data_IF_464742982107
#
_entry.id   IF_464742982107
#
_cell.length_a   1.000
_cell.length_b   1.000
_cell.length_c   1.000
_cell.angle_alpha   90.00
_cell.angle_beta   90.00
_cell.angle_gamma   90.00
#
_symmetry.space_group_name_H-M   'P 1'
#
loop_
_entity.id
_entity.type
_entity.pdbx_description
1 polymer ?
#
# COMPACT_ATOMS: atom_id res chain seq x y z
N UNK A 1 -5.87 -82.68 32.44
CA UNK A 1 -6.56 -81.64 32.49
C UNK A 1 -5.37 -80.30 31.65
N UNK A 2 -5.49 -80.03 30.94
CA UNK A 2 -4.96 -79.00 29.99
C UNK A 2 -5.01 -77.65 30.92
N UNK A 3 -4.01 -76.87 31.15
CA UNK A 3 -4.09 -75.74 31.69
C UNK A 3 -3.78 -74.71 30.55
N UNK A 4 -5.05 -74.13 30.68
CA UNK A 4 -5.30 -72.77 29.39
C UNK A 4 -4.29 -71.98 30.21
N UNK A 5 -3.52 -71.45 29.19
CA UNK A 5 -2.58 -70.00 29.32
C UNK A 5 -4.28 -68.78 28.97
N UNK A 6 -4.24 -68.17 29.76
CA UNK A 6 -5.05 -66.82 30.14
C UNK A 6 -4.31 -65.91 28.98
N UNK A 7 -4.99 -65.34 27.82
CA UNK A 7 -4.65 -64.60 26.66
C UNK A 7 -4.60 -62.97 27.41
N UNK A 8 -4.98 -62.65 28.37
CA UNK A 8 -5.64 -61.69 28.40
C UNK A 8 -4.67 -61.22 30.05
N UNK A 9 -3.48 -60.70 29.94
CA UNK A 9 -2.54 -59.66 30.34
C UNK A 9 -3.34 -58.38 31.08
N UNK A 10 -4.38 -58.21 31.84
CA UNK A 10 -4.80 -56.98 32.49
C UNK A 10 -3.54 -56.02 32.57
N UNK A 11 -3.53 -55.19 31.80
CA UNK A 11 -2.42 -54.07 31.81
C UNK A 11 -3.10 -52.98 32.39
N UNK A 12 -2.62 -53.05 33.91
CA UNK A 12 -3.24 -52.22 34.55
C UNK A 12 -2.48 -51.10 35.07
N UNK A 13 -1.40 -50.81 34.23
CA UNK A 13 -0.39 -49.15 33.74
C UNK A 13 -1.22 -48.40 33.21
N UNK A 14 -1.34 -47.58 33.91
CA UNK A 14 -1.81 -46.11 33.69
C UNK A 14 -0.78 -45.23 33.32
N UNK A 15 0.05 -45.57 32.35
CA UNK A 15 0.93 -44.66 31.55
C UNK A 15 0.35 -43.40 31.23
N UNK A 16 0.01 -42.60 32.05
CA UNK A 16 -0.14 -41.50 31.64
C UNK A 16 0.58 -41.04 30.53
N UNK A 17 0.36 -41.19 29.09
CA UNK A 17 1.20 -40.28 27.98
C UNK A 17 1.65 -38.81 28.38
N UNK A 18 2.54 -39.04 28.57
CA UNK A 18 3.00 -37.59 28.39
C UNK A 18 2.50 -36.99 27.19
N UNK A 19 1.67 -35.80 27.38
CA UNK A 19 1.62 -35.30 26.31
C UNK A 19 2.71 -34.26 26.20
N UNK A 20 3.03 -34.56 24.72
CA UNK A 20 5.00 -34.20 23.78
C UNK A 20 4.39 -32.85 23.86
N UNK A 21 5.97 -32.67 24.96
CA UNK A 21 6.26 -31.09 25.66
C UNK A 21 6.03 -30.46 23.87
N UNK A 22 5.38 -29.56 23.48
CA UNK A 22 5.37 -29.02 22.28
C UNK A 22 6.88 -28.62 21.74
N UNK A 23 7.22 -28.41 20.67
CA UNK A 23 8.80 -28.01 20.38
C UNK A 23 9.02 -26.41 21.02
N UNK A 24 9.97 -26.69 22.04
CA UNK A 24 10.68 -25.98 22.79
C UNK A 24 10.89 -24.58 22.01
N UNK A 25 9.86 -23.94 22.20
CA UNK A 25 10.63 -22.27 21.28
C UNK A 25 11.83 -21.44 21.32
N UNK A 26 12.49 -21.71 20.51
CA UNK A 26 14.04 -21.24 20.39
C UNK A 26 13.46 -19.39 21.31
N UNK A 27 14.62 -19.69 22.24
CA UNK A 27 14.39 -18.54 23.37
C UNK A 27 15.37 -17.25 22.64
N UNK A 28 15.70 -17.24 21.20
CA UNK A 28 16.19 -16.34 20.18
C UNK A 28 14.97 -16.28 19.33
N UNK A 29 14.00 -16.53 18.97
CA UNK A 29 12.97 -16.40 18.36
C UNK A 29 12.03 -14.73 18.72
N UNK A 30 12.73 -13.84 18.47
CA UNK A 30 12.38 -12.32 19.25
C UNK A 30 11.12 -11.97 17.68
N UNK A 31 10.18 -12.76 17.40
CA UNK A 31 8.94 -12.45 16.29
C UNK A 31 7.94 -11.00 17.00
N UNK A 32 8.38 -10.84 18.56
CA UNK A 32 7.11 -9.60 18.82
C UNK A 32 8.51 -8.49 18.68
N UNK A 33 9.48 -8.31 18.42
CA UNK A 33 10.73 -7.19 18.36
C UNK A 33 10.83 -7.11 16.90
N UNK A 34 10.59 -8.44 16.31
CA UNK A 34 10.72 -7.78 14.52
C UNK A 34 9.15 -7.49 13.75
N UNK A 35 8.12 -7.72 14.35
CA UNK A 35 6.95 -7.40 14.24
C UNK A 35 6.83 -6.06 14.43
N UNK A 36 7.28 -5.11 16.07
CA UNK A 36 7.33 -3.77 16.34
C UNK A 36 7.94 -2.96 15.30
N UNK A 37 9.14 -3.78 14.70
CA UNK A 37 10.08 -2.69 13.47
C UNK A 37 9.20 -3.11 12.47
N UNK A 38 8.68 -3.94 11.97
CA UNK A 38 8.09 -4.14 10.70
C UNK A 38 6.76 -3.02 10.83
N UNK A 39 6.20 -2.51 11.84
CA UNK A 39 4.95 -1.33 12.37
C UNK A 39 5.48 -0.66 12.31
N UNK A 40 6.65 -0.05 12.28
CA UNK A 40 7.61 1.25 12.40
C UNK A 40 7.72 1.27 10.68
N UNK A 41 8.40 0.20 10.03
CA UNK A 41 8.20 0.19 8.78
C UNK A 41 7.01 0.69 7.87
N UNK A 42 6.10 -0.29 8.33
CA UNK A 42 4.45 0.08 8.08
C UNK A 42 4.05 1.37 8.00
N UNK A 43 4.34 2.34 9.20
CA UNK A 43 3.54 3.36 9.63
C UNK A 43 4.62 4.52 8.49
N UNK A 44 5.90 4.46 8.70
CA UNK A 44 6.38 4.90 7.91
C UNK A 44 6.29 5.40 6.33
N UNK A 45 5.93 3.88 6.01
CA UNK A 45 5.30 3.70 4.24
C UNK A 45 4.16 4.42 3.77
N UNK A 46 3.06 4.36 5.25
CA UNK A 46 2.10 5.06 4.92
C UNK A 46 2.05 6.75 5.18
N UNK A 47 2.93 6.96 6.09
CA UNK A 47 3.99 8.63 6.19
C UNK A 47 4.34 8.86 4.48
N UNK A 48 4.82 8.19 4.07
CA UNK A 48 5.57 8.51 2.33
C UNK A 48 4.49 8.65 1.61
N UNK A 49 3.66 7.04 1.21
CA UNK A 49 2.56 7.85 0.77
C UNK A 49 1.72 9.17 0.91
N UNK A 50 1.51 9.19 2.19
CA UNK A 50 0.77 10.89 2.38
C UNK A 50 1.48 11.83 2.06
N UNK A 51 3.01 12.13 2.55
CA UNK A 51 3.74 12.74 2.19
C UNK A 51 4.35 13.11 0.23
N UNK A 52 4.19 12.63 -0.23
CA UNK A 52 4.53 12.10 -1.97
C UNK A 52 3.28 12.11 -2.56
N UNK A 53 1.61 12.13 -1.77
CA UNK A 53 0.46 12.61 -2.42
C UNK A 53 0.40 14.47 -2.33
N UNK A 54 0.60 14.50 -1.44
CA UNK A 54 0.70 15.73 -0.86
C UNK A 54 1.85 17.02 -1.73
N UNK A 55 3.33 16.03 -2.08
CA UNK A 55 4.05 16.59 -3.28
C UNK A 55 3.99 16.93 -4.38
N UNK A 56 2.87 15.82 -4.47
CA UNK A 56 2.29 15.73 -6.37
C UNK A 56 1.11 16.57 -6.16
N UNK A 57 0.30 17.08 -5.31
CA UNK A 57 -0.94 17.69 -5.49
C UNK A 57 -0.89 19.32 -5.21
N UNK A 58 0.29 19.32 -4.26
CA UNK A 58 0.95 20.86 -4.28
C UNK A 58 1.86 21.28 -5.61
N UNK A 59 1.74 20.72 -6.61
CA UNK A 59 2.95 20.58 -7.92
C UNK A 59 4.32 20.76 -7.82
N UNK A 60 5.16 19.84 -6.80
CA UNK A 60 6.25 20.26 -5.92
C UNK A 60 6.88 18.99 -6.33
N UNK A 61 6.56 18.24 -7.29
CA UNK A 61 7.16 17.34 -7.71
C UNK A 61 8.49 17.32 -8.29
N UNK A 62 8.78 18.24 -9.28
CA UNK A 62 9.61 18.39 -9.95
C UNK A 62 10.80 19.56 -9.55
N UNK A 63 10.81 20.14 -8.47
CA UNK A 63 11.38 21.41 -7.69
C UNK A 63 13.37 20.91 -7.47
N UNK A 64 13.45 20.05 -7.47
CA UNK A 64 14.61 19.32 -7.15
C UNK A 64 15.36 18.83 -8.62
N UNK A 65 15.99 19.38 -9.41
CA UNK A 65 16.52 18.74 -10.77
C UNK A 65 17.29 17.73 -10.32
N UNK A 66 18.15 17.54 -9.89
CA UNK A 66 19.54 17.03 -9.78
C UNK A 66 18.92 15.53 -9.07
N UNK A 67 19.49 14.14 -8.85
CA UNK A 67 20.04 12.94 -8.36
C UNK A 67 21.18 12.88 -7.07
N UNK A 68 20.75 13.61 -6.14
CA UNK A 68 21.85 13.19 -5.07
C UNK A 68 21.35 12.45 -3.86
N UNK A 69 21.95 11.30 -3.88
CA UNK A 69 20.96 10.46 -3.00
C UNK A 69 21.89 10.89 -1.48
N UNK A 70 22.98 10.65 -1.19
CA UNK A 70 24.15 11.03 -0.31
C UNK A 70 23.53 12.80 -0.29
N UNK A 71 24.49 13.33 -0.53
CA UNK A 71 24.94 14.50 -0.35
C UNK A 71 23.92 15.85 -0.43
N UNK A 72 22.60 15.21 -0.74
CA UNK A 72 21.24 15.93 -1.05
C UNK A 72 20.62 15.86 0.30
N UNK A 73 20.55 14.42 1.20
CA UNK A 73 20.43 14.94 2.67
C UNK A 73 20.52 16.12 3.55
N UNK A 74 21.30 16.84 2.99
CA UNK A 74 21.46 17.63 3.88
C UNK A 74 20.73 19.29 2.63
N UNK A 75 19.72 19.66 3.33
CA UNK A 75 18.78 21.01 2.32
C UNK A 75 20.23 22.25 2.36
N UNK A 76 19.89 22.94 1.43
CA UNK A 76 20.65 24.50 1.07
C UNK A 76 20.65 25.10 2.28
N UNK A 77 21.79 25.71 2.77
CA UNK A 77 21.88 26.45 4.32
C UNK A 77 21.92 27.26 4.12
N UNK A 78 22.66 28.48 2.99
CA UNK A 78 22.83 29.60 2.43
C UNK A 78 22.27 29.96 1.43
N UNK A 79 22.40 31.73 1.84
CA UNK A 79 21.68 32.22 0.05
C UNK A 79 22.16 31.89 -0.82
N UNK A 80 23.79 31.68 -1.04
CA UNK A 80 24.26 31.51 -2.19
C UNK A 80 23.44 30.43 -2.54
N UNK A 81 23.67 28.79 -2.13
CA UNK A 81 22.87 27.38 -2.42
C UNK A 81 21.55 27.94 -2.56
N UNK A 82 20.93 28.29 -1.95
CA UNK A 82 19.39 28.94 -2.59
C UNK A 82 18.66 29.26 -3.66
N UNK A 83 19.74 30.34 -4.14
CA UNK A 83 20.00 30.83 -5.32
C UNK A 83 20.49 29.60 -6.08
N UNK A 84 21.43 29.37 -6.21
CA UNK A 84 21.91 28.01 -7.10
C UNK A 84 21.10 26.89 -7.31
N UNK A 85 19.73 26.46 -6.26
CA UNK A 85 18.85 25.63 -6.68
C UNK A 85 18.00 26.14 -7.39
N UNK A 86 17.77 27.40 -7.02
CA UNK A 86 16.28 28.20 -7.67
C UNK A 86 16.95 28.42 -8.94
N UNK A 87 18.50 28.79 -9.36
CA UNK A 87 18.46 28.97 -10.84
C UNK A 87 18.72 27.63 -12.06
N UNK A 88 18.86 26.66 -11.27
CA UNK A 88 18.64 25.16 -11.90
C UNK A 88 17.12 25.14 -11.83
N UNK A 89 16.12 25.40 -11.03
CA UNK A 89 14.52 25.42 -11.34
C UNK A 89 14.09 26.05 -12.28
N UNK A 90 14.61 27.39 -12.47
CA UNK A 90 14.41 28.56 -13.19
C UNK A 90 14.88 28.01 -14.65
N UNK A 91 16.09 27.10 -14.89
CA UNK A 91 16.05 25.93 -16.54
C UNK A 91 15.14 25.35 -16.47
N UNK A 92 14.39 24.61 -15.72
CA UNK A 92 13.57 23.64 -16.02
C UNK A 92 12.45 23.92 -16.80
N UNK A 93 11.07 23.29 -18.16
CA UNK A 93 9.91 23.55 -18.05
C UNK A 93 9.16 23.90 -17.10
N UNK A 94 8.84 23.18 -16.44
CA UNK A 94 7.65 23.54 -15.16
C UNK A 94 8.29 25.41 -14.73
N UNK A 95 9.10 25.85 -14.62
CA UNK A 95 9.47 26.76 -14.60
C UNK A 95 8.83 27.95 -15.69
N UNK A 96 9.56 27.17 -16.64
CA UNK A 96 9.58 28.04 -17.97
C UNK A 96 7.80 28.32 -18.58
N UNK A 97 7.08 27.42 -18.34
CA UNK A 97 5.52 27.14 -18.78
C UNK A 97 4.92 27.18 -17.31
N UNK A 98 4.92 27.24 -16.40
CA UNK A 98 4.07 27.09 -15.38
C UNK A 98 4.18 27.98 -14.52
N UNK A 99 5.20 28.57 -13.70
CA UNK A 99 6.23 29.06 -12.82
C UNK A 99 6.94 30.20 -12.93
N UNK A 100 6.70 30.77 -14.26
CA UNK A 100 6.97 32.29 -14.56
C UNK A 100 7.21 33.07 -13.80
N UNK A 101 7.85 33.39 -12.99
CA UNK A 101 7.56 35.14 -12.42
C UNK A 101 7.66 34.61 -10.86
N UNK A 102 7.89 33.08 -10.65
CA UNK A 102 7.61 32.71 -9.15
C UNK A 102 9.08 33.06 -8.24
N UNK A 103 8.98 33.57 -7.30
CA UNK A 103 9.72 34.37 -6.69
C UNK A 103 10.85 32.91 -5.35
N UNK A 104 12.10 33.24 -5.04
CA UNK A 104 12.41 32.34 -4.18
C UNK A 104 11.85 31.95 -2.79
N UNK A 105 10.83 32.81 -2.39
CA UNK A 105 10.01 32.54 -1.39
C UNK A 105 9.29 31.33 -1.36
N UNK A 106 8.23 31.63 -2.92
CA UNK A 106 7.50 30.25 -3.27
C UNK A 106 8.40 29.11 -3.63
N UNK A 107 9.16 28.79 -4.26
CA UNK A 107 10.23 27.97 -4.52
C UNK A 107 10.68 27.28 -3.72
N UNK A 108 11.29 28.06 -2.29
CA UNK A 108 11.36 27.43 -1.16
C UNK A 108 10.01 26.34 -0.25
N UNK A 109 9.10 27.08 -0.89
CA UNK A 109 7.53 26.31 -0.07
C UNK A 109 8.05 24.73 -1.22
N UNK A 110 7.91 24.90 -1.80
CA UNK A 110 7.28 23.16 -3.16
C UNK A 110 9.32 22.54 -2.83
N UNK A 111 10.54 23.57 -2.39
CA UNK A 111 11.70 22.48 -2.24
C UNK A 111 11.58 21.65 -1.12
N UNK A 112 10.72 22.36 -0.30
CA UNK A 112 11.02 22.05 0.89
C UNK A 112 9.86 20.39 1.25
N UNK A 113 8.56 20.75 0.33
CA UNK A 113 8.08 19.21 0.12
C UNK A 113 8.66 18.24 -0.63
N UNK A 114 9.42 18.68 -1.66
CA UNK A 114 10.14 17.48 -2.36
C UNK A 114 11.11 16.84 -1.52
N UNK A 115 11.99 17.98 -1.07
CA UNK A 115 13.02 17.71 0.18
C UNK A 115 12.18 16.70 1.01
N UNK A 116 11.42 16.88 1.56
CA UNK A 116 10.61 16.14 2.68
C UNK A 116 10.54 15.07 2.83
N UNK A 117 10.18 14.79 1.47
CA UNK A 117 9.58 13.48 0.86
C UNK A 117 10.90 12.48 0.17
N UNK A 118 11.61 13.16 -0.53
CA UNK A 118 12.85 12.04 -0.70
C UNK A 118 13.95 11.81 0.58
N UNK A 119 14.19 12.64 1.89
CA UNK A 119 14.52 12.79 2.82
C UNK A 119 14.20 11.37 3.95
N UNK A 120 12.32 11.66 3.60
CA UNK A 120 11.81 10.79 4.40
C UNK A 120 11.76 8.97 3.02
N UNK A 121 12.07 9.13 2.32
CA UNK A 121 12.40 8.07 1.69
C UNK A 121 13.63 7.08 2.09
N UNK A 122 14.98 8.58 2.24
CA UNK A 122 16.12 7.90 3.06
C UNK A 122 15.88 7.29 4.55
N UNK A 123 14.94 8.13 5.52
CA UNK A 123 14.94 7.29 6.48
C UNK A 123 13.83 5.84 6.72
N UNK A 124 13.24 5.69 6.01
CA UNK A 124 12.73 4.16 5.71
C UNK A 124 13.78 3.51 5.32
N UNK A 125 15.16 3.96 4.37
CA UNK A 125 15.59 3.14 4.19
C UNK A 125 16.98 2.31 4.96
N UNK A 126 17.25 3.60 5.87
CA UNK A 126 17.71 3.62 6.97
C UNK A 126 17.10 2.69 8.21
N UNK A 127 16.11 3.16 8.40
CA UNK A 127 15.71 2.26 9.47
C UNK A 127 15.40 0.30 9.13
N UNK A 128 14.92 0.60 7.72
CA UNK A 128 14.97 -1.09 7.69
C UNK A 128 16.47 -1.41 7.58
N UNK A 129 17.93 -0.85 7.17
CA UNK A 129 19.05 -1.58 7.12
C UNK A 129 19.56 -1.64 8.55
N UNK A 130 19.36 -0.45 9.43
CA UNK A 130 19.56 -0.59 10.68
C UNK A 130 18.77 -1.94 11.31
N UNK A 131 17.71 -1.77 11.22
CA UNK A 131 16.54 -3.35 11.90
C UNK A 131 17.37 -4.78 11.61
N UNK A 132 17.11 -4.73 9.88
CA UNK A 132 17.69 -5.54 9.19
C UNK A 132 19.05 -6.55 9.69
N UNK A 133 19.85 -5.19 9.77
CA UNK A 133 21.40 -5.71 10.38
C UNK A 133 21.38 -6.11 12.09
N UNK A 134 20.84 -5.49 12.64
CA UNK A 134 20.84 -5.66 13.90
C UNK A 134 20.45 -6.60 14.24
N UNK A 135 19.11 -7.23 13.91
CA UNK A 135 18.04 -8.61 13.94
C UNK A 135 19.48 -9.70 13.28
N UNK A 136 20.04 -9.28 12.08
CA UNK A 136 20.93 -10.61 11.60
C UNK A 136 22.03 -10.41 12.33
N UNK A 137 22.40 -9.93 12.99
CA UNK A 137 24.00 -9.72 13.72
C UNK A 137 23.38 -10.64 14.57
N UNK A 138 22.78 -9.92 15.49
CA UNK A 138 22.23 -10.33 17.10
C UNK A 138 21.71 -11.78 16.95
N UNK A 139 21.28 -12.68 15.70
CA UNK A 139 20.80 -13.96 15.12
C UNK A 139 19.34 -14.41 15.88
N UNK A 140 18.55 -12.95 15.45
CA UNK A 140 17.31 -12.87 16.40
C UNK A 140 16.15 -12.66 15.51
N UNK A 141 16.52 -12.57 14.02
CA UNK A 141 15.75 -13.08 12.82
C UNK A 141 14.79 -15.00 13.00
N UNK A 142 13.41 -14.63 12.91
CA UNK A 142 12.76 -15.77 12.91
C UNK A 142 13.76 -17.00 11.71
N UNK A 143 13.45 -18.34 12.10
CA UNK A 143 13.75 -19.06 10.71
C UNK A 143 12.99 -19.21 9.90
N UNK A 144 13.58 -19.05 8.39
CA UNK A 144 12.86 -18.55 7.27
C UNK A 144 12.20 -17.59 6.93
N UNK A 145 12.82 -16.27 7.92
CA UNK A 145 12.26 -15.01 7.77
C UNK A 145 13.56 -14.21 6.92
N UNK A 146 15.05 -14.41 7.03
CA UNK A 146 15.98 -13.84 6.23
C UNK A 146 15.56 -13.20 5.41
N UNK A 147 15.16 -14.16 3.86
CA UNK A 147 14.92 -13.77 2.61
C UNK A 147 13.96 -12.93 2.43
N UNK A 148 12.87 -12.85 3.15
CA UNK A 148 11.40 -12.45 3.36
C UNK A 148 11.87 -11.02 3.19
N UNK A 149 12.62 -10.95 4.68
CA UNK A 149 13.03 -9.17 5.29
C UNK A 149 13.70 -8.50 4.11
N UNK A 150 14.61 -9.70 3.62
CA UNK A 150 15.79 -8.93 2.40
C UNK A 150 15.14 -8.47 1.41
N UNK A 151 13.76 -9.18 0.94
CA UNK A 151 13.12 -8.66 0.32
C UNK A 151 12.98 -7.61 0.31
N UNK A 152 12.02 -7.02 1.58
CA UNK A 152 11.53 -5.80 1.47
C UNK A 152 12.37 -4.54 1.03
N UNK A 153 14.09 -4.61 1.71
CA UNK A 153 14.41 -4.29 1.32
C UNK A 153 15.63 -4.10 -0.13
N UNK A 154 15.24 -5.17 -0.54
CA UNK A 154 15.08 -4.88 -2.39
C UNK A 154 14.50 -4.69 -3.20
N UNK A 155 13.33 -4.21 -2.66
CA UNK A 155 11.92 -3.64 -3.11
C UNK A 155 11.78 -2.18 -2.95
N UNK A 156 12.44 -1.99 -1.71
CA UNK A 156 12.82 -0.61 -0.91
C UNK A 156 13.60 0.20 -2.04
N UNK A 157 14.84 -0.45 -2.47
CA UNK A 157 15.65 -0.20 -3.38
C UNK A 157 14.58 0.37 -5.04
N UNK A 158 14.20 -0.59 -5.47
CA UNK A 158 13.65 -0.66 -6.30
C UNK A 158 12.92 0.45 -6.61
N UNK A 159 11.96 -0.06 -5.41
CA UNK A 159 11.17 1.99 -4.66
C UNK A 159 12.02 3.57 -5.75
N UNK A 160 13.32 3.09 -5.01
CA UNK A 160 14.39 4.09 -5.08
C UNK A 160 14.19 4.95 -6.19
N UNK A 161 15.05 3.74 -7.06
CA UNK A 161 15.47 3.72 -8.38
C UNK A 161 14.13 4.10 -9.62
N UNK A 162 12.68 3.56 -9.20
CA UNK A 162 11.56 3.64 -9.71
C UNK A 162 11.53 5.23 -9.89
N UNK A 163 11.86 6.07 -8.24
CA UNK A 163 11.28 7.24 -7.88
C UNK A 163 12.26 8.24 -8.59
N UNK A 164 13.55 7.67 -8.77
CA UNK A 164 14.63 8.46 -9.62
C UNK A 164 14.13 8.67 -10.92
N UNK A 165 13.61 7.22 -11.64
CA UNK A 165 13.10 7.38 -13.10
C UNK A 165 11.93 8.14 -13.44
N UNK A 166 11.27 8.07 -12.22
CA UNK A 166 10.17 9.46 -12.00
C UNK A 166 10.41 10.89 -12.58
N UNK A 167 11.11 11.44 -11.38
CA UNK A 167 11.74 12.99 -11.71
C UNK A 167 12.90 12.86 -12.52
N UNK A 168 13.16 12.18 -13.05
CA UNK A 168 14.60 12.16 -14.42
C UNK A 168 13.84 12.13 -15.37
N UNK A 169 12.39 11.66 -15.73
CA UNK A 169 11.55 12.16 -17.08
C UNK A 169 11.14 13.03 -17.34
N UNK A 170 10.72 14.02 -15.98
CA UNK A 170 9.78 15.26 -15.53
C UNK A 170 10.31 16.43 -16.37
N UNK A 171 12.47 15.99 -16.41
CA UNK A 171 13.38 17.32 -16.65
C UNK A 171 13.21 16.88 -18.40
N UNK A 172 12.66 16.34 -18.97
CA UNK A 172 12.87 15.69 -20.45
C UNK A 172 11.85 16.61 -21.31
N UNK A 173 12.50 17.47 -22.38
CA UNK A 173 11.28 18.00 -23.51
C UNK A 173 10.43 18.83 -23.11
N UNK A 174 9.17 18.95 -23.34
CA UNK A 174 8.37 20.34 -22.95
C UNK A 174 7.35 19.87 -21.67
N UNK A 175 7.85 18.31 -21.29
CA UNK A 175 6.56 17.67 -20.07
C UNK A 175 6.97 18.58 -18.41
N UNK A 176 5.70 19.55 -18.22
CA UNK A 176 6.01 20.13 -17.00
C UNK A 176 5.70 18.82 -15.75
N UNK A 177 5.17 17.67 -16.22
CA UNK A 177 4.45 16.92 -14.96
C UNK A 177 5.27 15.37 -15.00
N UNK A 178 5.07 14.74 -14.00
CA UNK A 178 5.81 13.42 -14.29
C UNK A 178 4.55 12.59 -15.09
N UNK A 179 5.10 11.43 -15.98
CA UNK A 179 3.98 10.73 -16.96
C UNK A 179 3.46 9.95 -15.62
N UNK A 180 2.21 9.94 -15.84
CA UNK A 180 1.18 9.57 -15.17
C UNK A 180 1.43 7.56 -14.74
N UNK A 181 1.45 7.01 -15.96
CA UNK A 181 2.43 5.53 -15.32
C UNK A 181 3.19 5.64 -14.49
N UNK A 182 4.42 6.28 -14.45
CA UNK A 182 5.49 6.02 -14.05
C UNK A 182 4.67 6.71 -12.36
N UNK A 183 4.32 7.69 -12.21
CA UNK A 183 3.23 7.75 -10.67
C UNK A 183 2.83 6.66 -10.71
N UNK A 184 1.98 5.89 -11.28
CA UNK A 184 1.21 4.70 -11.00
C UNK A 184 2.27 3.66 -10.53
N UNK A 185 3.21 3.64 -11.34
CA UNK A 185 4.36 2.32 -11.07
C UNK A 185 4.90 2.51 -9.91
N UNK A 186 5.55 3.72 -9.33
CA UNK A 186 5.66 4.13 -8.36
C UNK A 186 4.95 4.32 -6.91
N UNK A 187 3.51 4.00 -7.05
CA UNK A 187 2.50 4.37 -6.33
C UNK A 187 2.14 2.54 -6.06
N UNK A 188 2.36 2.08 -7.10
CA UNK A 188 1.82 0.44 -7.30
C UNK A 188 3.03 -0.20 -6.35
N UNK A 189 3.87 0.20 -6.26
CA UNK A 189 5.18 -0.80 -5.90
C UNK A 189 5.52 -0.57 -4.35
N UNK A 190 4.77 0.93 -4.15
CA UNK A 190 4.94 1.25 -2.80
C UNK A 190 3.73 0.53 -1.80
N UNK A 191 2.67 0.06 -2.59
CA UNK A 191 1.60 -0.54 -2.28
C UNK A 191 1.50 -1.66 -2.39
N UNK A 192 2.63 -2.33 -2.81
CA UNK A 192 3.09 -3.74 -3.01
C UNK A 192 3.89 -3.73 -2.21
N UNK A 193 4.95 -3.50 -1.10
CA UNK A 193 5.63 -2.94 0.02
C UNK A 193 4.75 -2.93 1.23
N UNK A 194 3.60 -2.47 1.13
CA UNK A 194 3.10 -2.07 1.92
C UNK A 194 2.15 -3.34 2.27
N UNK A 195 1.68 -3.86 1.54
CA UNK A 195 1.07 -5.32 0.91
C UNK A 195 1.73 -6.58 1.62
N UNK A 196 2.85 -6.25 1.45
CA UNK A 196 3.58 -7.12 1.93
C UNK A 196 4.58 -7.01 3.27
N UNK A 197 4.12 -6.15 4.41
CA UNK A 197 4.85 -5.68 5.26
C UNK A 197 3.56 -5.65 6.26
N UNK A 198 2.25 -5.62 5.62
CA UNK A 198 0.82 -6.02 6.44
C UNK A 198 0.57 -7.47 6.54
N UNK A 199 1.26 -8.39 5.29
CA UNK A 199 1.28 -9.59 5.15
C UNK A 199 2.02 -10.09 6.69
N UNK A 200 3.27 -10.00 6.72
CA UNK A 200 4.11 -10.79 7.60
C UNK A 200 4.03 -10.31 8.68
N UNK A 201 3.52 -9.01 9.22
CA UNK A 201 2.93 -8.92 10.70
C UNK A 201 2.01 -9.39 11.21
N UNK A 202 0.78 -9.95 10.05
CA UNK A 202 0.16 -11.04 10.52
C UNK A 202 0.53 -12.13 10.79
N UNK A 203 1.33 -12.72 9.36
CA UNK A 203 2.29 -13.61 9.66
C UNK A 203 3.20 -14.34 11.06
N UNK A 204 3.84 -12.90 11.31
CA UNK A 204 4.86 -13.39 12.40
C UNK A 204 4.29 -13.06 14.10
N UNK A 205 2.55 -12.48 13.86
CA UNK A 205 2.20 -12.74 15.15
C UNK A 205 1.85 -13.98 15.53
N UNK A 206 1.76 -14.61 15.25
CA UNK A 206 0.85 -16.17 14.78
C UNK A 206 2.24 -17.31 14.96
N UNK A 207 2.00 -18.14 15.76
CA UNK A 207 3.28 -19.23 15.26
C UNK A 207 2.66 -20.25 14.20
N UNK A 208 3.55 -21.08 13.21
CA UNK A 208 3.51 -21.38 12.43
C UNK A 208 2.88 -22.59 12.97
N UNK A 209 3.31 -23.62 14.19
CA UNK A 209 2.21 -24.60 14.22
C UNK A 209 0.77 -24.08 14.15
N UNK A 210 0.27 -22.91 14.93
CA UNK A 210 -0.65 -22.10 14.93
C UNK A 210 -1.83 -21.50 13.91
N UNK A 211 -0.70 -21.31 12.75
CA UNK A 211 -1.23 -21.26 11.28
C UNK A 211 -1.54 -22.59 10.79
N UNK A 212 -0.83 -23.19 10.80
CA UNK A 212 -1.19 -24.71 10.47
C UNK A 212 -2.45 -25.66 10.91
N UNK A 213 -2.38 -24.81 12.35
CA UNK A 213 -3.90 -25.34 13.19
C UNK A 213 -5.11 -24.71 12.53
N UNK A 214 -5.08 -23.53 12.30
CA UNK A 214 -5.98 -22.50 11.79
C UNK A 214 -6.27 -22.57 10.45
N UNK A 215 -5.71 -22.98 9.50
CA UNK A 215 -5.68 -23.32 8.20
C UNK A 215 -6.65 -24.20 8.09
N UNK A 216 -6.84 -25.45 8.93
CA UNK A 216 -7.74 -26.53 8.94
C UNK A 216 -8.92 -26.01 8.97
N UNK A 217 -9.71 -24.67 9.48
CA UNK A 217 -10.79 -24.13 9.58
C UNK A 217 -10.79 -23.09 8.76
N UNK A 218 -10.15 -22.73 7.45
CA UNK A 218 -9.77 -21.38 6.59
C UNK A 218 -10.97 -21.70 5.89
N UNK A 219 -11.66 -20.42 5.65
CA UNK A 219 -12.66 -20.79 4.47
C UNK A 219 -12.37 -20.18 2.94
N UNK A 220 -11.90 -21.37 2.51
CA UNK A 220 -11.36 -21.10 1.07
C UNK A 220 -12.13 -20.11 0.05
N UNK A 221 -13.32 -20.31 -0.03
CA UNK A 221 -14.02 -19.39 -1.24
C UNK A 221 -13.92 -17.82 -0.63
N UNK A 222 -14.01 -17.63 0.82
CA UNK A 222 -14.17 -15.95 1.19
C UNK A 222 -12.05 -15.64 1.16
N UNK A 223 -11.66 -16.68 1.11
CA UNK A 223 -9.94 -16.46 1.38
C UNK A 223 -9.89 -16.15 -0.52
N UNK A 224 -10.08 -16.74 -0.85
CA UNK A 224 -9.80 -16.23 -2.45
C UNK A 224 -10.95 -15.18 -2.84
N UNK A 225 -11.98 -15.12 -2.67
CA UNK A 225 -12.69 -13.68 -2.70
C UNK A 225 -11.81 -12.65 -2.20
N UNK A 226 -11.35 -12.39 -1.03
CA UNK A 226 -10.22 -11.58 -0.14
C UNK A 226 -9.49 -11.37 -1.48
N UNK A 227 -8.46 -12.20 -1.73
CA UNK A 227 -7.83 -11.84 -2.68
C UNK A 227 -8.36 -11.45 -4.18
N UNK A 228 -9.39 -11.79 -5.07
CA UNK A 228 -10.16 -11.04 -5.59
C UNK A 228 -10.63 -9.86 -5.45
N UNK A 229 -10.75 -9.16 -4.51
CA UNK A 229 -10.80 -8.04 -3.95
C UNK A 229 -9.61 -6.53 -3.49
N UNK A 230 -8.68 -7.90 -3.47
CA UNK A 230 -7.22 -7.14 -3.19
C UNK A 230 -7.07 -7.14 -4.80
N UNK A 231 -6.73 -7.68 -5.73
CA UNK A 231 -6.89 -7.20 -7.40
C UNK A 231 -7.29 -6.62 -7.63
N UNK A 232 -8.40 -6.20 -7.17
CA UNK A 232 -9.55 -5.44 -8.07
C UNK A 232 -9.10 -3.85 -7.27
N UNK A 233 -9.06 -3.99 -5.36
CA UNK A 233 -8.11 -2.81 -4.96
C UNK A 233 -7.21 -2.25 -5.58
N UNK A 234 -6.60 -3.05 -5.98
CA UNK A 234 -5.25 -2.76 -6.54
C UNK A 234 -5.20 -1.97 -7.90
N UNK A 235 -5.97 -2.76 -8.82
CA UNK A 235 -6.01 -1.52 -10.45
C UNK A 235 -6.94 -0.97 -9.84
N UNK A 236 -7.94 0.05 -8.97
CA UNK A 236 -8.42 0.98 -8.32
C UNK A 236 -8.02 1.93 -8.15
N UNK A 237 -6.18 1.36 -7.15
CA UNK A 237 -5.21 2.25 -6.77
C UNK A 237 -4.46 2.41 -8.21
N UNK A 238 -3.97 1.91 -8.94
CA UNK A 238 -3.31 2.40 -10.28
C UNK A 238 -3.74 3.37 -11.17
N UNK A 239 -5.40 2.75 -11.12
CA UNK A 239 -6.24 4.00 -12.28
C UNK A 239 -6.33 5.21 -11.21
N UNK A 240 -6.32 5.13 -9.91
CA UNK A 240 -6.10 6.87 -9.16
C UNK A 240 -4.67 7.15 -9.51
N UNK A 241 -4.05 6.59 -9.34
CA UNK A 241 -2.41 7.19 -9.78
C UNK A 241 -2.65 7.89 -11.25
N UNK A 242 -3.11 7.12 -11.90
CA UNK A 242 -3.14 7.54 -13.16
C UNK A 242 -3.95 9.26 -13.36
N UNK A 243 -5.47 9.26 -12.66
CA UNK A 243 -6.02 10.20 -12.52
C UNK A 243 -5.07 11.17 -11.99
N UNK A 244 -4.71 11.19 -10.38
CA UNK A 244 -3.50 12.25 -10.09
C UNK A 244 -2.66 12.65 -11.05
N UNK A 245 -2.01 11.46 -11.98
CA UNK A 245 -1.01 12.13 -12.50
C UNK A 245 -1.09 13.10 -13.82
N UNK A 246 -2.52 13.17 -14.17
CA UNK A 246 -2.66 13.65 -15.34
C UNK A 246 -3.77 15.00 -14.76
N UNK A 247 -4.13 15.16 -13.53
CA UNK A 247 -4.98 16.13 -13.01
C UNK A 247 -6.66 15.93 -13.46
N UNK A 248 -6.63 15.03 -13.81
CA UNK A 248 -8.36 14.21 -14.60
C UNK A 248 -9.39 14.57 -13.37
N UNK A 249 -9.13 14.74 -12.10
CA UNK A 249 -9.70 14.91 -10.78
C UNK A 249 -10.62 16.79 -10.86
N UNK A 250 -9.71 17.39 -12.16
CA UNK A 250 -9.89 18.64 -11.74
C UNK A 250 -11.08 19.32 -13.03
N UNK A 251 -10.87 18.04 -14.07
CA UNK A 251 -11.43 18.44 -15.46
C UNK A 251 -12.52 18.01 -15.95
N UNK A 252 -13.39 17.34 -14.73
CA UNK A 252 -14.47 17.10 -14.62
C UNK A 252 -15.48 16.46 -13.23
N UNK A 253 -16.02 18.02 -13.25
CA UNK A 253 -16.37 18.07 -11.35
C UNK A 253 -17.99 17.76 -11.31
N UNK A 254 -18.42 17.20 -12.38
CA UNK A 254 -19.82 16.42 -12.03
C UNK A 254 -19.77 15.28 -11.34
N UNK A 255 -20.98 14.69 -11.09
CA UNK A 255 -21.33 13.23 -10.59
C UNK A 255 -23.10 12.89 -11.18
N UNK A 256 -23.07 11.80 -11.71
CA UNK A 256 -22.55 10.81 -11.96
C UNK A 256 -22.22 10.56 -13.59
N UNK A 257 -22.35 12.24 -13.57
CA UNK A 257 -22.09 12.30 -15.16
C UNK A 257 -20.69 12.96 -15.70
N UNK A 258 -20.37 13.03 -16.39
CA UNK A 258 -18.59 14.02 -16.87
C UNK A 258 -18.97 14.56 -17.89
N UNK A 259 -19.20 15.75 -17.48
CA UNK A 259 -19.11 17.15 -18.44
C UNK A 259 -20.69 16.91 -19.17
N UNK A 260 -21.59 16.76 -18.46
CA UNK A 260 -23.03 16.78 -19.01
C UNK A 260 -23.36 15.17 -19.51
N UNK A 261 -22.85 14.23 -19.82
CA UNK A 261 -22.51 13.19 -20.65
C UNK A 261 -22.20 12.12 -19.66
N UNK A 262 -22.75 11.39 -19.96
CA UNK A 262 -22.36 9.61 -19.40
C UNK A 262 -20.83 9.17 -19.76
N UNK A 263 -20.80 8.72 -20.80
CA UNK A 263 -19.72 8.96 -21.27
C UNK A 263 -18.73 9.96 -22.38
N UNK A 264 -17.40 10.56 -21.90
CA UNK A 264 -16.89 11.96 -22.08
C UNK A 264 -16.50 11.75 -23.58
N UNK A 265 -17.13 12.92 -24.35
CA UNK A 265 -16.74 13.15 -25.88
C UNK A 265 -15.57 13.10 -26.47
N UNK A 266 -14.40 13.10 -25.51
CA UNK A 266 -13.43 13.65 -25.82
C UNK A 266 -12.50 12.34 -25.43
N UNK A 267 -12.87 11.16 -24.96
CA UNK A 267 -12.31 9.81 -24.52
C UNK A 267 -11.57 9.54 -25.78
N UNK A 268 -11.37 9.64 -27.00
CA UNK A 268 -9.91 8.89 -27.55
C UNK A 268 -9.78 10.03 -28.60
N UNK A 269 -9.50 11.15 -28.21
CA UNK A 269 -8.73 12.31 -28.82
C UNK A 269 -7.15 12.06 -29.12
N UNK A 270 -6.66 11.79 -28.22
CA UNK A 270 -5.19 11.35 -28.59
C UNK A 270 -4.70 10.45 -29.39
N UNK A 271 -3.88 10.86 -30.28
CA UNK A 271 -2.79 9.43 -30.85
C UNK A 271 -1.71 9.49 -30.93
N UNK A 272 -0.99 7.78 -30.83
CA UNK A 272 -1.65 6.90 -31.05
C UNK A 272 -2.87 6.74 -30.21
N UNK A 273 -3.83 5.91 -30.25
CA UNK A 273 -5.26 5.37 -29.51
C UNK A 273 -5.23 5.03 -28.13
N UNK A 274 -3.72 3.88 -27.96
CA UNK A 274 -3.76 3.59 -26.85
C UNK A 274 -3.11 4.52 -25.91
N UNK A 275 -2.81 5.77 -26.01
CA UNK A 275 -2.39 6.71 -25.26
C UNK A 275 -3.59 6.89 -24.35
N UNK A 276 -4.81 7.01 -25.04
CA UNK A 276 -6.06 7.87 -24.40
C UNK A 276 -6.11 6.62 -22.82
N UNK A 277 -5.90 5.57 -23.09
CA UNK A 277 -5.91 4.85 -21.28
C UNK A 277 -4.85 5.06 -20.66
N UNK A 278 -4.04 5.68 -20.48
CA UNK A 278 -2.85 6.55 -19.41
C UNK A 278 -3.40 8.21 -19.31
N UNK A 279 -3.48 8.72 -20.37
CA UNK A 279 -3.31 10.14 -20.71
C UNK A 279 -4.34 11.05 -20.93
N UNK A 280 -5.16 10.23 -21.23
CA UNK A 280 -6.89 11.29 -21.28
C UNK A 280 -7.61 11.50 -20.74
N UNK A 281 -7.62 12.77 -19.90
CA UNK A 281 -8.20 13.02 -19.02
C UNK A 281 -9.85 12.25 -18.77
N UNK A 282 -10.20 12.56 -20.24
CA UNK A 282 -11.83 12.03 -19.78
C UNK A 282 -11.82 10.25 -19.77
N UNK A 283 -11.20 9.78 -20.50
CA UNK A 283 -11.34 8.28 -20.16
C UNK A 283 -10.92 7.59 -18.85
N UNK A 284 -9.08 8.40 -18.85
CA UNK A 284 -8.45 7.82 -17.33
C UNK A 284 -9.88 8.03 -16.63
N UNK A 285 -10.30 8.75 -15.98
CA UNK A 285 -11.34 9.09 -14.79
C UNK A 285 -12.49 8.76 -15.74
N UNK A 286 -12.99 8.21 -16.49
CA UNK A 286 -14.44 7.25 -16.50
C UNK A 286 -14.22 6.21 -15.89
N UNK A 287 -13.05 5.30 -16.65
CA UNK A 287 -12.25 4.08 -16.34
C UNK A 287 -12.15 3.94 -14.51
N UNK A 288 -11.33 5.00 -13.90
CA UNK A 288 -11.57 4.57 -12.17
C UNK A 288 -12.92 5.04 -11.73
N UNK A 289 -13.67 5.92 -12.59
CA UNK A 289 -15.31 5.58 -11.60
C UNK A 289 -15.96 4.55 -12.21
N UNK A 290 -15.67 3.81 -13.01
CA UNK A 290 -16.50 1.94 -13.68
C UNK A 290 -15.59 0.71 -12.90
N UNK A 291 -14.53 1.44 -12.40
CA UNK A 291 -13.74 0.16 -11.98
C UNK A 291 -13.99 0.42 -10.27
N UNK A 292 -13.85 1.50 -9.64
CA UNK A 292 -14.93 2.29 -8.44
C UNK A 292 -16.44 1.40 -8.17
N UNK A 293 -17.16 1.80 -9.41
CA UNK A 293 -18.28 0.77 -9.33
C UNK A 293 -18.49 -0.56 -8.98
N UNK A 294 -17.37 -1.04 -10.19
CA UNK A 294 -17.33 -2.39 -10.02
C UNK A 294 -16.79 -3.23 -8.55
N UNK A 295 -16.02 -2.51 -8.32
CA UNK A 295 -15.35 -2.98 -6.69
C UNK A 295 -16.30 -2.72 -5.79
N UNK A 296 -17.10 -2.06 -5.60
CA UNK A 296 -18.45 -1.41 -4.99
C UNK A 296 -19.38 -3.25 -4.57
N UNK A 297 -20.02 -2.83 -5.88
CA UNK A 297 -20.60 -4.18 -6.08
C UNK A 297 -20.14 -5.67 -5.65
N UNK A 298 -18.76 -5.82 -6.33
CA UNK A 298 -18.14 -7.06 -5.63
C UNK A 298 -18.10 -7.27 -4.06
N UNK A 299 -17.51 -6.27 -3.64
CA UNK A 299 -17.29 -6.24 -1.78
C UNK A 299 -18.60 -6.33 -1.48
N UNK A 300 -19.81 -5.97 -1.68
CA UNK A 300 -20.90 -5.85 -1.35
C UNK A 300 -21.49 -7.56 -1.62
N UNK A 301 -21.22 -8.12 -3.12
CA UNK A 301 -21.63 -9.52 -2.98
C UNK A 301 -20.95 -10.34 -2.25
N UNK A 302 -19.15 -10.36 -2.44
CA UNK A 302 -18.33 -10.98 -1.17
C UNK A 302 -19.25 -10.85 0.30
N UNK A 303 -19.38 -9.29 1.11
CA UNK A 303 -19.91 -9.34 2.27
C UNK A 303 -21.11 -9.89 2.21
N UNK A 304 -22.02 -10.69 1.53
CA UNK A 304 -23.24 -10.96 1.36
C UNK A 304 -22.58 -12.36 1.89
N UNK A 305 -22.20 -13.05 0.61
CA UNK A 305 -21.15 -14.52 1.45
C UNK A 305 -20.71 -14.27 2.52
N UNK A 306 -20.04 -13.42 2.93
CA UNK A 306 -18.90 -13.44 4.11
C UNK A 306 -20.10 -13.82 5.51
N UNK A 307 -21.58 -13.22 5.66
CA UNK A 307 -22.11 -13.15 5.98
C UNK A 307 -22.72 -14.45 6.98
N UNK A 308 -22.90 -15.63 5.51
CA UNK A 308 -23.28 -17.09 5.79
C UNK A 308 -21.93 -17.72 6.64
N UNK A 309 -20.59 -17.06 7.21
CA UNK A 309 -19.76 -17.68 7.64
C UNK A 309 -20.37 -18.11 8.83
N UNK A 310 -19.76 -19.33 9.64
CA UNK A 310 -20.52 -19.72 11.24
C UNK A 310 -18.92 -19.10 11.96
N UNK A 311 -18.15 -17.94 11.40
CA UNK A 311 -17.14 -17.45 12.01
C UNK A 311 -16.77 -15.55 12.34
N UNK A 312 -17.70 -15.86 13.30
CA UNK A 312 -17.62 -13.89 13.38
C UNK A 312 -16.79 -13.45 13.26
N UNK A 313 -15.27 -13.45 12.99
CA UNK A 313 -14.17 -13.16 13.10
C UNK A 313 -14.32 -12.44 11.42
N UNK A 314 -14.97 -13.50 11.05
CA UNK A 314 -14.65 -13.28 9.07
C UNK A 314 -15.49 -11.96 8.88
N UNK A 315 -17.00 -12.41 9.52
CA UNK A 315 -17.99 -11.60 9.16
C UNK A 315 -17.80 -10.60 9.32
N UNK A 316 -16.83 -9.83 10.56
CA UNK A 316 -16.42 -8.37 10.75
C UNK A 316 -15.28 -8.17 10.08
N UNK A 317 -14.44 -8.99 9.63
CA UNK A 317 -13.54 -8.31 8.65
C UNK A 317 -13.69 -7.96 7.47
N UNK A 318 -14.47 -8.57 6.71
CA UNK A 318 -15.53 -8.62 5.28
C UNK A 318 -16.52 -7.03 5.70
N UNK A 319 -17.19 -7.12 6.58
CA UNK A 319 -18.09 -5.77 7.44
C UNK A 319 -17.09 -4.59 6.92
N UNK A 320 -16.08 -4.91 7.56
CA UNK A 320 -15.03 -3.19 7.92
C UNK A 320 -14.10 -2.85 6.41
N UNK A 321 -14.35 -4.00 5.25
CA UNK A 321 -13.84 -3.75 4.07
C UNK A 321 -15.25 -2.92 3.25
N UNK A 322 -16.46 -3.12 3.55
CA UNK A 322 -18.05 -2.45 3.03
C UNK A 322 -17.55 -0.86 3.92
N UNK A 323 -17.69 -0.89 4.99
CA UNK A 323 -17.58 0.37 5.51
C UNK A 323 -16.44 1.48 5.28
N UNK A 324 -15.01 0.65 4.96
CA UNK A 324 -14.29 1.59 4.74
C UNK A 324 -14.35 2.04 2.81
N UNK A 325 -14.93 1.23 2.29
CA UNK A 325 -14.98 1.22 0.91
C UNK A 325 -16.07 2.58 0.96
N UNK A 326 -17.30 2.76 1.89
CA UNK A 326 -18.18 3.41 2.05
C UNK A 326 -17.40 4.89 2.39
N UNK A 327 -16.89 5.02 2.78
CA UNK A 327 -16.01 6.30 3.19
C UNK A 327 -15.17 6.46 1.91
N UNK A 328 -14.52 5.41 1.37
CA UNK A 328 -13.74 6.04 0.07
C UNK A 328 -14.62 6.48 -0.87
N UNK A 329 -15.74 5.95 -1.50
CA UNK A 329 -16.50 6.28 -2.48
C UNK A 329 -17.47 7.84 -2.20
N UNK A 330 -17.52 8.04 -0.93
CA UNK A 330 -17.88 9.32 -0.57
C UNK A 330 -16.96 10.56 -0.39
N UNK A 331 -15.61 10.21 -0.19
CA UNK A 331 -14.40 11.15 -0.63
C UNK A 331 -14.05 11.43 -1.96
N UNK A 332 -13.87 9.95 -2.34
CA UNK A 332 -13.88 10.45 -4.18
C UNK A 332 -15.06 10.77 -4.95
N UNK A 333 -16.10 11.12 -4.48
CA UNK A 333 -17.36 12.22 -4.71
C UNK A 333 -17.26 13.27 -4.39
N UNK A 334 -16.86 13.84 -3.69
CA UNK A 334 -16.62 14.84 -2.58
C UNK A 334 -15.13 15.34 -3.65
N UNK A 335 -14.30 14.69 -3.70
CA UNK A 335 -13.03 15.13 -4.68
C UNK A 335 -13.27 15.61 -5.73
N UNK A 336 -14.40 14.91 -6.26
CA UNK A 336 -14.53 15.33 -7.48
C UNK A 336 -15.68 16.81 -7.67
N UNK A 337 -16.59 16.81 -6.84
CA UNK A 337 -17.49 17.70 -6.72
C UNK A 337 -16.93 18.92 -6.18
N UNK A 338 -15.67 19.03 -5.50
CA UNK A 338 -15.14 20.35 -5.45
C UNK A 338 -13.83 20.81 -6.03
N UNK A 339 -13.44 19.97 -7.06
CA UNK A 339 -12.46 20.26 -8.47
C UNK A 339 -11.20 19.94 -7.38
N UNK A 340 -10.99 18.74 -6.48
CA UNK A 340 -9.99 17.80 -6.09
C UNK A 340 -9.07 18.46 -5.33
N UNK A 341 -9.32 19.06 -3.93
CA UNK A 341 -8.96 20.17 -3.27
C UNK A 341 -7.60 19.42 -2.75
N UNK A 342 -6.74 19.57 -2.62
CA UNK A 342 -5.36 18.32 -1.79
C UNK A 342 -5.79 17.91 -0.73
N UNK A 343 -6.95 18.22 0.24
CA UNK A 343 -6.99 17.81 1.37
C UNK A 343 -7.68 17.03 0.91
N UNK A 344 -8.85 16.80 0.35
CA UNK A 344 -10.28 15.57 0.35
C UNK A 344 -9.17 14.77 -0.79
N UNK A 345 -8.12 14.82 -2.03
CA UNK A 345 -7.74 14.14 -2.77
C UNK A 345 -6.61 13.16 -1.24
N UNK A 346 -5.87 13.73 -0.71
CA UNK A 346 -4.79 13.41 0.41
C UNK A 346 -5.63 12.28 1.39
N UNK A 347 -7.19 12.88 1.78
CA UNK A 347 -7.93 11.82 2.49
C UNK A 347 -8.51 10.64 1.84
N UNK A 348 -9.23 10.78 0.75
CA UNK A 348 -9.01 9.64 -0.13
C UNK A 348 -8.16 8.43 -0.74
N UNK A 349 -6.79 8.96 -0.38
CA UNK A 349 -5.65 8.38 -0.65
C UNK A 349 -5.43 7.24 0.69
N UNK A 350 -5.39 8.19 1.39
CA UNK A 350 -5.21 7.72 3.25
C UNK A 350 -6.74 6.80 3.29
N UNK A 351 -7.73 6.41 2.77
CA UNK A 351 -8.54 5.82 3.29
C UNK A 351 -8.97 4.65 2.33
N UNK A 352 -8.19 5.21 0.91
CA UNK A 352 -7.60 3.87 0.30
C UNK A 352 -6.63 2.92 0.79
N UNK A 353 -5.85 3.22 1.60
CA UNK A 353 -4.57 2.81 1.86
C UNK A 353 -5.44 1.49 3.16
N UNK A 354 -6.50 2.73 3.75
CA UNK A 354 -7.14 1.66 5.22
C UNK A 354 -8.03 0.44 4.78
N UNK A 355 -8.56 0.45 3.50
CA UNK A 355 -9.77 -0.18 2.39
C UNK A 355 -8.66 -1.29 2.30
N UNK A 356 -6.76 -1.07 1.71
CA UNK A 356 -6.58 -1.81 0.99
C UNK A 356 -6.02 -2.90 2.23
N UNK A 357 -5.69 -2.44 3.31
CA UNK A 357 -4.90 -3.09 4.48
C UNK A 357 -5.94 -3.53 5.13
N UNK A 358 -7.56 -3.69 4.98
CA UNK A 358 -8.65 -4.10 5.77
C UNK A 358 -9.14 -5.96 4.71
N UNK A 359 -8.62 -5.35 3.56
CA UNK A 359 -9.13 -6.54 2.29
C UNK A 359 -7.47 -7.67 2.77
N UNK A 360 -6.20 -7.06 3.28
CA UNK A 360 -5.52 -8.10 3.03
C UNK A 360 -5.63 -8.87 4.84
N UNK A 361 -6.26 -7.78 5.79
CA UNK A 361 -6.36 -8.59 7.01
C UNK A 361 -7.50 -9.63 7.16
N UNK A 362 -8.63 -9.32 5.99
CA UNK A 362 -9.89 -9.57 5.61
C UNK A 362 -9.44 -11.63 5.09
N UNK A 363 -8.52 -11.33 4.29
CA UNK A 363 -8.09 -12.33 3.18
C UNK A 363 -6.90 -12.97 4.61
N UNK A 364 -6.33 -13.36 5.22
CA UNK A 364 -5.54 -13.35 6.59
C UNK A 364 -6.64 -14.29 7.02
N UNK A 365 -7.91 -13.44 7.99
CA UNK A 365 -8.37 -14.14 8.99
C UNK A 365 -9.22 -15.12 7.78
N UNK A 366 -9.79 -15.34 6.84
CA UNK A 366 -10.37 -15.84 6.19
C UNK A 366 -9.63 -17.49 6.06
N UNK A 367 -8.28 -16.69 5.53
CA UNK A 367 -6.83 -18.24 5.53
C UNK A 367 -6.79 -18.87 6.99
N UNK A 368 -6.72 -17.83 8.07
CA UNK A 368 -6.36 -18.05 9.18
C UNK A 368 -7.00 -18.21 10.64
N UNK A 369 -8.47 -18.36 10.41
CA UNK A 369 -9.06 -17.57 11.20
C UNK A 369 -8.82 -18.48 12.81
N UNK A 370 -8.78 -16.94 13.95
CA UNK A 370 -8.71 -17.13 15.37
C UNK A 370 -9.85 -18.03 15.22
N UNK A 371 -9.02 -18.49 16.78
CA UNK A 371 -10.10 -19.37 17.78
C UNK A 371 -11.11 -18.84 18.19
N UNK A 372 -12.46 -19.72 17.74
CA UNK A 372 -13.86 -18.34 18.32
C UNK A 372 -14.28 -19.98 19.68
N UNK A 373 -14.88 -19.86 20.95
CA UNK A 373 -15.51 -20.01 21.54
C UNK A 373 -16.74 -20.51 20.76
N UNK A 374 -17.37 -21.86 20.46
CA UNK A 374 -18.46 -21.97 20.12
C UNK A 374 -19.69 -21.40 21.16
N UNK A 375 -19.97 -20.55 21.10
CA UNK A 375 -21.45 -19.76 21.86
C UNK A 375 -22.83 -21.02 21.63
N UNK A 376 -22.66 -21.92 22.70
CA UNK A 376 -23.82 -22.53 22.81
C UNK A 376 -24.87 -21.73 22.61
N UNK A 377 -26.00 -22.00 21.49
CA UNK A 377 -26.76 -21.43 21.04
C UNK A 377 -27.82 -21.89 22.07
#
# INVERSE_FOLDING_TARGET
MTSGRSIFEDVSENHAFASPKGPKQDPRNNRGAVVKWLFILFALVVLMVAVGGLTRLTDSGLSITEWRPVTGAFPPTSEADWTSEFEKYQASPEYQIQNQGMQLSDFKRIYWWEWGHRQLGRVIGLVWAAGFLFFLLTRRIPRGWTGRLLLLGGLGGLQGAVGWWMVASGLVGARTDVASYRLATHLGLAFIILGLISWYILRLRRTEAELLQARRRSDRRLSNSGLLLLAVCFVQILLGALVAGIDAGRSFTDWPLMGGRFFPATAWDLEPIWRNLFENSGLVQFMHRMWGYLFLVLAVLVWRVSRRSGQTAIRKAYGAILHGLAFQVLFGIATVLMAAPWYLGLLHQLVGVAVFVTIIRARFVASYPPDQKIARS
#
